data_IF_201362633554
#
_entry.id   IF_201362633554
#
_cell.length_a   1.000
_cell.length_b   1.000
_cell.length_c   1.000
_cell.angle_alpha   90.00
_cell.angle_beta   90.00
_cell.angle_gamma   90.00
#
_symmetry.space_group_name_H-M   'P 1'
#
loop_
_entity.id
_entity.type
_entity.pdbx_description
1 polymer ?
#
# COMPACT_ATOMS: atom_id res chain seq x y z
N UNK A 1 22.25 5.87 3.44
CA UNK A 1 21.66 6.53 3.23
C UNK A 1 20.10 5.57 4.49
N UNK A 2 19.42 6.11 5.23
CA UNK A 2 18.59 6.08 6.46
C UNK A 2 17.19 5.56 5.09
N UNK A 3 16.97 4.50 4.59
CA UNK A 3 15.73 4.84 4.28
C UNK A 3 14.01 4.64 5.22
N UNK A 4 13.49 5.61 4.95
CA UNK A 4 12.03 5.56 5.96
C UNK A 4 10.93 5.01 5.10
N UNK A 5 10.83 3.58 5.70
CA UNK A 5 9.06 2.90 5.00
C UNK A 5 8.37 3.60 5.99
N UNK A 6 6.97 4.53 5.56
CA UNK A 6 5.40 4.34 5.86
C UNK A 6 4.89 3.07 5.17
N UNK A 7 4.60 2.51 6.29
CA UNK A 7 3.70 1.42 6.15
C UNK A 7 2.01 1.90 6.44
N UNK A 8 1.27 2.14 5.70
CA UNK A 8 -0.13 2.47 6.07
C UNK A 8 -0.75 0.96 5.66
N UNK A 9 -0.31 -0.08 6.72
CA UNK A 9 -1.07 -1.63 6.82
C UNK A 9 -1.83 -1.28 7.85
N UNK A 10 -3.37 -1.28 7.16
CA UNK A 10 -4.50 -1.73 7.82
C UNK A 10 -5.07 -3.01 7.63
N UNK A 11 -3.88 -3.97 7.73
CA UNK A 11 -3.82 -5.63 7.66
C UNK A 11 -4.52 -6.15 8.31
N UNK A 12 -5.75 -6.45 7.50
CA UNK A 12 -5.70 -8.42 8.61
C UNK A 12 -5.58 -9.52 7.52
N UNK A 13 -4.74 -8.63 6.31
CA UNK A 13 -4.21 -9.71 4.72
C UNK A 13 -2.65 -9.82 4.94
N UNK A 14 -1.45 -9.14 5.40
CA UNK A 14 -0.40 -9.31 5.82
C UNK A 14 -0.15 -10.80 5.91
N UNK A 15 -0.64 -11.35 6.76
CA UNK A 15 -0.98 -12.53 7.72
C UNK A 15 -0.86 -13.80 6.99
N UNK A 16 -1.28 -13.29 5.80
CA UNK A 16 -1.41 -14.80 4.40
C UNK A 16 -0.16 -14.93 3.65
N UNK A 17 0.93 -13.93 3.63
CA UNK A 17 2.40 -14.33 2.88
C UNK A 17 3.81 -14.68 3.90
N UNK A 18 3.46 -14.76 5.25
CA UNK A 18 4.15 -15.24 5.93
C UNK A 18 4.40 -16.87 5.79
N UNK A 19 3.36 -17.35 5.63
CA UNK A 19 3.24 -18.94 5.60
C UNK A 19 2.77 -19.65 4.37
N UNK A 20 3.63 -19.28 3.62
CA UNK A 20 3.86 -19.73 2.07
C UNK A 20 5.35 -20.39 2.34
N UNK A 21 6.58 -19.58 3.35
CA UNK A 21 7.72 -20.25 3.09
C UNK A 21 7.14 -21.25 3.89
N UNK A 22 8.05 -23.08 3.42
CA UNK A 22 7.80 -24.27 3.73
C UNK A 22 8.55 -24.29 5.23
N UNK A 23 8.59 -23.89 6.20
CA UNK A 23 8.67 -23.79 7.18
C UNK A 23 7.79 -23.06 8.64
N UNK A 24 6.91 -23.01 8.36
CA UNK A 24 5.75 -22.37 9.61
C UNK A 24 5.36 -23.35 10.28
N UNK A 25 5.36 -23.46 11.59
CA UNK A 25 5.23 -24.35 12.47
C UNK A 25 3.79 -24.22 12.22
N UNK A 26 2.98 -25.72 12.92
CA UNK A 26 1.25 -25.78 13.30
C UNK A 26 0.54 -24.88 13.34
N UNK A 27 1.32 -24.35 15.01
CA UNK A 27 0.63 -22.85 15.45
C UNK A 27 0.47 -21.69 14.78
N UNK A 28 1.17 -21.44 13.42
CA UNK A 28 1.17 -20.89 12.58
C UNK A 28 -0.04 -20.91 12.06
N UNK A 29 -0.22 -21.70 11.68
CA UNK A 29 -1.13 -21.94 10.19
C UNK A 29 -2.84 -22.12 10.99
N UNK A 30 -2.58 -22.52 12.20
CA UNK A 30 -3.74 -22.39 13.05
C UNK A 30 -4.32 -21.47 13.50
N UNK A 31 -3.18 -20.12 14.21
CA UNK A 31 -3.51 -18.69 14.30
C UNK A 31 -4.15 -18.34 13.13
N UNK A 32 -3.31 -18.12 11.71
CA UNK A 32 -3.85 -18.00 10.25
C UNK A 32 -5.20 -18.28 10.61
N UNK A 33 -5.15 -19.58 10.38
CA UNK A 33 -6.83 -20.28 10.09
C UNK A 33 -8.09 -19.58 10.75
N UNK A 34 -7.22 -19.53 12.15
CA UNK A 34 -8.37 -18.29 13.18
C UNK A 34 -8.46 -17.06 12.59
N UNK A 35 -7.10 -16.32 12.06
CA UNK A 35 -7.80 -14.73 11.84
C UNK A 35 -8.12 -14.86 10.10
N UNK A 36 -7.75 -15.94 9.43
CA UNK A 36 -8.69 -16.08 8.06
C UNK A 36 -10.34 -16.09 8.13
N UNK A 37 -10.49 -17.14 8.96
CA UNK A 37 -11.71 -17.76 9.39
C UNK A 37 -11.91 -16.75 10.45
N UNK A 38 -11.61 -15.73 10.73
CA UNK A 38 -12.57 -14.50 11.26
C UNK A 38 -13.84 -14.39 10.29
N UNK A 39 -15.28 -14.93 10.52
CA UNK A 39 -16.47 -14.57 10.25
C UNK A 39 -16.46 -13.34 10.65
N UNK A 40 -16.86 -12.04 9.93
CA UNK A 40 -17.77 -11.20 10.57
C UNK A 40 -18.01 -11.32 12.02
N UNK A 41 -17.58 -10.99 12.90
CA UNK A 41 -17.75 -11.52 14.90
C UNK A 41 -19.70 -10.49 14.50
N UNK A 42 -20.82 -11.85 14.42
CA UNK A 42 -21.76 -11.18 14.12
C UNK A 42 -22.42 -10.48 14.95
N UNK A 43 -21.68 -10.14 16.29
CA UNK A 43 -21.47 -9.55 17.22
C UNK A 43 -20.75 -8.60 17.53
N UNK A 44 -20.12 -8.20 16.84
CA UNK A 44 -18.62 -6.74 16.75
C UNK A 44 -19.27 -5.98 17.25
N UNK A 45 -19.41 -5.00 18.52
CA UNK A 45 -19.91 -3.63 18.87
C UNK A 45 -19.44 -2.79 18.05
N UNK A 46 -20.10 -2.05 17.16
CA UNK A 46 -19.44 -0.90 16.50
C UNK A 46 -18.41 0.41 17.37
N UNK A 47 -17.46 0.01 16.91
CA UNK A 47 -17.10 0.60 17.76
C UNK A 47 -16.68 2.27 17.06
N UNK A 48 -16.44 3.53 17.30
CA UNK A 48 -15.80 4.32 16.70
C UNK A 48 -14.51 4.81 17.02
N UNK A 49 -14.09 5.21 15.68
CA UNK A 49 -12.63 5.33 15.06
C UNK A 49 -12.60 6.48 14.84
N UNK A 50 -12.04 7.62 15.35
CA UNK A 50 -11.29 8.87 14.85
C UNK A 50 -10.01 8.57 13.72
N UNK A 51 -10.69 9.37 12.70
CA UNK A 51 -9.84 9.15 11.47
C UNK A 51 -8.82 10.71 11.69
N UNK A 52 -7.55 10.45 11.33
CA UNK A 52 -6.70 11.69 11.45
C UNK A 52 -5.95 11.88 9.72
N UNK A 53 -5.84 13.35 9.10
CA UNK A 53 -5.71 13.20 7.70
C UNK A 53 -4.04 13.14 7.91
N UNK A 54 -3.64 12.71 6.74
CA UNK A 54 -2.60 12.02 6.33
C UNK A 54 -1.00 13.07 6.66
N UNK A 55 -1.64 14.18 6.63
CA UNK A 55 -0.95 15.60 6.74
C UNK A 55 0.03 15.48 8.20
N UNK A 56 -0.92 15.58 8.99
CA UNK A 56 -1.02 15.18 10.66
C UNK A 56 0.38 14.38 11.33
N UNK A 57 -0.39 13.41 10.66
CA UNK A 57 0.61 12.10 11.02
C UNK A 57 2.42 12.35 10.49
N UNK A 58 2.32 12.77 8.86
CA UNK A 58 3.37 13.37 8.57
C UNK A 58 4.14 14.89 9.14
N UNK A 59 3.81 15.76 9.56
CA UNK A 59 4.21 16.81 10.56
C UNK A 59 4.18 16.00 11.90
N UNK A 60 3.68 15.37 12.23
CA UNK A 60 3.36 15.21 13.78
C UNK A 60 5.19 13.85 14.21
N UNK A 61 5.76 13.28 13.38
CA UNK A 61 6.36 12.26 13.16
C UNK A 61 8.09 13.17 12.91
N UNK A 62 7.95 14.43 11.51
CA UNK A 62 8.37 15.01 11.30
C UNK A 62 9.25 14.10 9.67
N UNK A 63 8.09 13.63 9.10
CA UNK A 63 8.77 12.71 7.98
C UNK A 63 9.22 13.37 7.25
N UNK A 64 10.29 13.13 6.79
CA UNK A 64 11.08 13.98 5.25
C UNK A 64 10.03 13.85 4.49
N UNK A 65 10.42 15.60 3.83
CA UNK A 65 9.38 15.69 2.56
C UNK A 65 9.25 14.99 1.27
N UNK A 66 11.15 14.10 1.10
CA UNK A 66 10.80 12.87 -0.23
C UNK A 66 10.55 11.68 1.01
N UNK A 67 9.79 10.77 0.62
CA UNK A 67 9.53 9.70 1.64
C UNK A 67 9.91 8.49 -0.08
N UNK A 68 11.08 7.74 0.67
CA UNK A 68 11.52 6.79 -0.40
C UNK A 68 10.58 5.82 -0.99
N UNK A 69 9.14 5.23 0.06
CA UNK A 69 8.56 4.37 -0.33
C UNK A 69 6.59 4.42 0.33
N UNK A 70 5.83 4.26 -0.37
CA UNK A 70 4.47 4.45 0.65
C UNK A 70 3.68 2.72 0.01
N UNK A 71 3.91 1.87 1.08
CA UNK A 71 2.50 1.03 0.55
C UNK A 71 1.31 1.49 1.08
N UNK A 72 -0.34 1.51 0.29
CA UNK A 72 -1.05 2.09 0.41
C UNK A 72 -2.45 0.68 0.30
N UNK A 73 -2.61 0.02 1.39
CA UNK A 73 -3.76 -1.02 1.74
C UNK A 73 -4.37 -0.42 2.85
N UNK A 74 -6.05 -0.25 2.11
CA UNK A 74 -6.68 0.49 3.04
C UNK A 74 -8.51 -0.17 2.53
N UNK A 75 -8.29 -1.30 2.41
CA UNK A 75 -9.41 -1.76 1.96
C UNK A 75 -10.36 -1.17 1.33
N UNK A 76 -10.27 -0.55 -0.14
CA UNK A 76 -10.98 0.17 -1.02
C UNK A 76 -11.13 1.36 -0.73
N UNK A 77 -10.17 2.13 0.16
CA UNK A 77 -10.49 3.96 0.71
C UNK A 77 -9.11 4.40 0.20
N UNK A 78 -8.43 3.96 -0.91
CA UNK A 78 -7.19 4.52 -1.28
C UNK A 78 -7.38 6.16 -1.37
N UNK A 79 -8.53 6.30 -2.76
CA UNK A 79 -8.87 7.79 -2.82
C UNK A 79 -8.90 8.29 -2.05
N UNK A 80 -9.93 7.98 -0.63
CA UNK A 80 -10.37 8.93 0.11
C UNK A 80 -9.11 9.26 1.07
N UNK A 81 -7.95 8.40 1.07
CA UNK A 81 -6.85 8.62 2.14
C UNK A 81 -5.73 9.25 1.08
N UNK A 82 -5.76 9.20 0.16
CA UNK A 82 -5.19 9.87 -0.89
C UNK A 82 -5.29 11.47 -1.40
N UNK A 83 -6.42 11.52 -1.53
CA UNK A 83 -7.17 12.75 -2.21
C UNK A 83 -6.53 14.31 -1.24
N UNK A 84 -6.33 13.84 -0.11
CA UNK A 84 -6.01 14.84 1.05
C UNK A 84 -4.32 14.72 1.27
N UNK A 85 -3.72 14.34 0.56
CA UNK A 85 -2.21 14.17 0.55
C UNK A 85 -1.58 15.70 0.10
N UNK A 86 -0.82 16.27 0.77
CA UNK A 86 0.04 16.89 0.40
C UNK A 86 1.27 17.06 -0.54
N UNK A 87 0.79 16.49 -1.60
CA UNK A 87 1.16 16.67 -2.96
C UNK A 87 2.31 17.65 -3.02
N UNK A 88 2.01 18.81 -2.71
CA UNK A 88 2.84 19.91 -3.00
C UNK A 88 3.80 20.38 -1.86
N UNK A 89 3.65 19.54 -0.54
CA UNK A 89 4.53 19.53 0.78
C UNK A 89 5.73 18.18 0.67
N UNK A 90 5.28 17.13 -0.02
CA UNK A 90 5.62 15.96 0.52
C UNK A 90 5.77 15.45 -1.17
N UNK A 91 6.90 14.39 -1.70
CA UNK A 91 7.12 13.76 -2.63
C UNK A 91 7.25 12.10 -2.29
N UNK A 92 6.43 11.26 -2.51
CA UNK A 92 6.91 10.00 -2.75
C UNK A 92 7.52 9.37 -4.13
N UNK A 93 8.22 8.65 -3.58
CA UNK A 93 9.59 8.36 -4.80
C UNK A 93 8.84 6.85 -5.44
N UNK A 94 8.69 5.52 -4.46
CA UNK A 94 8.13 4.73 -4.84
C UNK A 94 6.26 4.65 -4.06
N UNK A 95 5.33 3.86 -5.15
CA UNK A 95 4.08 3.97 -4.11
C UNK A 95 3.76 2.10 -4.86
N UNK A 96 2.88 0.93 -3.72
CA UNK A 96 2.09 -0.19 -3.89
C UNK A 96 0.99 0.78 -3.62
N UNK A 97 0.09 0.31 -4.09
CA UNK A 97 -1.66 0.69 -4.11
C UNK A 97 -2.52 -0.64 -4.21
N UNK A 98 -2.70 -1.15 -3.43
CA UNK A 98 -3.58 -2.57 -3.46
C UNK A 98 -4.83 -2.99 -4.81
N UNK A 99 -5.90 -1.65 -4.85
CA UNK A 99 -7.05 -1.45 -5.19
C UNK A 99 -7.05 -0.09 -5.63
N UNK A 100 -6.29 0.93 -6.38
CA UNK A 100 -6.29 2.22 -7.30
C UNK A 100 -7.77 1.69 -8.31
N UNK A 101 -8.63 3.18 -7.74
CA UNK A 101 -10.08 3.32 -8.73
C UNK A 101 -9.22 4.04 -9.64
N UNK A 102 -9.93 4.33 -10.79
CA UNK A 102 -9.72 5.83 -11.80
C UNK A 102 -9.54 7.19 -11.35
N UNK A 103 -10.42 7.52 -9.74
CA UNK A 103 -9.65 8.36 -9.69
C UNK A 103 -9.08 8.59 -8.99
N UNK A 104 -8.35 7.69 -8.41
CA UNK A 104 -7.13 8.03 -7.88
C UNK A 104 -5.92 7.68 -8.98
N UNK A 105 -5.63 7.10 -9.79
CA UNK A 105 -5.13 7.15 -10.86
C UNK A 105 -4.60 8.22 -11.80
N UNK A 106 -5.98 9.17 -11.77
CA UNK A 106 -5.72 10.27 -12.58
C UNK A 106 -5.41 11.13 -11.04
N UNK A 107 -5.45 11.04 -10.07
CA UNK A 107 -4.94 11.80 -9.14
C UNK A 107 -3.46 12.24 -8.60
N UNK A 108 -3.01 10.64 -9.23
CA UNK A 108 -1.54 10.30 -9.33
C UNK A 108 -0.78 10.82 -10.73
N UNK A 109 -1.77 10.87 -11.42
CA UNK A 109 -0.71 11.21 -12.86
C UNK A 109 -0.81 13.06 -13.11
N UNK A 110 -2.12 13.48 -12.41
CA UNK A 110 -2.04 14.97 -12.13
C UNK A 110 -0.72 15.10 -11.13
N UNK A 111 -0.22 14.77 -10.44
CA UNK A 111 0.70 14.77 -9.53
C UNK A 111 2.08 14.14 -9.80
N UNK A 112 2.67 14.08 -11.12
CA UNK A 112 3.40 13.47 -11.68
C UNK A 112 4.13 12.08 -11.05
N UNK A 113 2.86 11.20 -10.97
CA UNK A 113 3.61 9.98 -10.79
C UNK A 113 2.84 9.26 -11.97
N UNK A 114 3.54 8.22 -11.96
CA UNK A 114 3.52 7.07 -13.31
C UNK A 114 3.23 5.71 -12.84
N UNK A 115 2.27 5.03 -13.38
CA UNK A 115 2.04 3.66 -13.79
C UNK A 115 3.34 2.98 -14.01
N UNK A 116 3.65 2.18 -13.44
CA UNK A 116 4.65 0.88 -13.77
C UNK A 116 4.21 -0.51 -14.22
N UNK A 117 3.39 -0.90 -13.25
CA UNK A 117 3.27 -1.89 -13.77
C UNK A 117 1.97 -3.09 -12.64
N UNK A 118 1.81 -3.94 -12.79
CA UNK A 118 0.40 -4.50 -12.13
C UNK A 118 1.47 -5.09 -11.13
N UNK A 119 1.59 -5.95 -10.15
CA UNK A 119 2.35 -6.85 -9.49
C UNK A 119 1.44 -8.48 -9.40
N UNK A 120 0.12 -7.93 -9.19
CA UNK A 120 -0.52 -9.50 -8.73
C UNK A 120 -1.68 -9.28 -9.40
N UNK A 121 -2.70 -10.40 -10.06
CA UNK A 121 -3.76 -10.63 -10.80
C UNK A 121 -5.08 -10.09 -9.98
N UNK A 122 -4.63 -9.74 -8.45
CA UNK A 122 -6.29 -9.21 -7.79
C UNK A 122 -5.95 -7.61 -7.83
N UNK A 123 -5.10 -6.58 -8.46
CA UNK A 123 -5.26 -5.30 -8.63
C UNK A 123 -4.27 -4.87 -8.08
N UNK A 124 -3.34 -5.41 -7.33
CA UNK A 124 -1.34 -4.43 -6.96
C UNK A 124 -1.10 -3.38 -7.92
N UNK A 125 -0.65 -2.56 -7.65
CA UNK A 125 -0.25 -1.65 -8.76
C UNK A 125 1.08 -1.02 -8.40
N UNK A 126 1.89 -1.19 -8.89
CA UNK A 126 3.43 0.38 -8.48
C UNK A 126 3.31 1.07 -9.42
N UNK A 127 4.00 2.40 -9.12
CA UNK A 127 3.84 3.87 -9.26
C UNK A 127 5.15 4.16 -8.59
N UNK A 128 5.90 5.45 -9.52
CA UNK A 128 6.84 5.91 -9.65
C UNK A 128 6.49 7.06 -9.68
N UNK A 129 7.34 7.95 -8.84
CA UNK A 129 7.44 9.98 -8.81
C UNK A 129 8.14 9.77 -10.96
N UNK A 130 7.61 10.90 -11.36
CA UNK A 130 8.46 11.11 -12.35
C UNK A 130 10.10 11.58 -12.23
N UNK A 131 10.14 12.05 -11.00
CA UNK A 131 11.58 12.61 -10.83
C UNK A 131 12.79 11.29 -10.83
N UNK A 132 12.38 10.16 -10.51
CA UNK A 132 13.43 8.69 -11.04
C UNK A 132 13.24 8.44 -11.96
N UNK A 133 12.77 8.91 -13.55
CA UNK A 133 12.93 8.57 -14.40
C UNK A 133 12.41 7.17 -15.09
N UNK A 134 11.77 6.46 -14.32
CA UNK A 134 11.08 5.13 -14.26
C UNK A 134 9.86 5.33 -15.31
N UNK A 135 9.59 4.23 -16.36
CA UNK A 135 8.53 4.03 -17.28
C UNK A 135 8.02 2.29 -16.62
N UNK A 136 7.05 1.98 -17.62
CA UNK A 136 6.56 0.80 -17.88
C UNK A 136 7.55 -0.36 -18.39
N UNK A 137 8.43 0.60 -19.58
CA UNK A 137 9.27 -0.30 -20.18
C UNK A 137 10.42 -0.18 -19.77
N UNK A 138 11.01 0.16 -18.36
CA UNK A 138 12.32 0.14 -17.98
C UNK A 138 12.93 -0.93 -17.81
N UNK A 139 13.95 -1.58 -18.38
CA UNK A 139 14.04 -2.81 -17.79
C UNK A 139 14.38 -3.34 -16.74
N UNK A 140 14.27 -2.89 -15.26
CA UNK A 140 14.20 -3.66 -14.08
C UNK A 140 13.02 -3.56 -13.77
N UNK A 141 12.00 -2.86 -14.81
CA UNK A 141 10.22 -2.95 -14.27
C UNK A 141 9.67 -4.27 -14.92
N UNK A 142 10.22 -4.30 -16.37
CA UNK A 142 10.24 -5.51 -17.05
C UNK A 142 10.41 -6.77 -16.29
N UNK A 143 11.57 -7.10 -15.25
CA UNK A 143 12.36 -7.82 -14.92
C UNK A 143 11.60 -8.14 -13.65
N UNK A 144 10.62 -7.52 -12.80
CA UNK A 144 9.89 -7.59 -12.20
C UNK A 144 8.72 -8.73 -12.13
N UNK A 145 8.78 -9.79 -11.52
CA UNK A 145 7.60 -11.20 -11.83
C UNK A 145 6.08 -10.65 -11.59
N UNK A 146 5.47 -11.14 -12.21
CA UNK A 146 4.25 -10.48 -12.13
C UNK A 146 3.85 -12.31 -11.49
N UNK A 147 3.01 -11.95 -10.10
CA UNK A 147 2.35 -13.25 -9.25
C UNK A 147 1.33 -13.57 -10.30
N UNK A 148 1.49 -14.46 -11.12
CA UNK A 148 0.18 -14.95 -12.22
C UNK A 148 -0.03 -16.41 -11.22
N UNK A 149 -1.40 -16.64 -11.02
CA UNK A 149 -2.05 -17.00 -10.51
C UNK A 149 -1.41 -19.11 -10.74
#
# INVERSE_FOLDING_TARGET
MKFQFLMVELTFLCLKRILSSSNTSYLCQKIFNRLANRKREPQAKPEKRFLVPFKDILRRYNVPKTIDYLSLDVEGAEYLVMKDFPFDEYRINLLTVERPDDQLKELFQKNGYVYLKQLVWWGETLWAHESLGYTPDHPQIAAIIEETQ
#
